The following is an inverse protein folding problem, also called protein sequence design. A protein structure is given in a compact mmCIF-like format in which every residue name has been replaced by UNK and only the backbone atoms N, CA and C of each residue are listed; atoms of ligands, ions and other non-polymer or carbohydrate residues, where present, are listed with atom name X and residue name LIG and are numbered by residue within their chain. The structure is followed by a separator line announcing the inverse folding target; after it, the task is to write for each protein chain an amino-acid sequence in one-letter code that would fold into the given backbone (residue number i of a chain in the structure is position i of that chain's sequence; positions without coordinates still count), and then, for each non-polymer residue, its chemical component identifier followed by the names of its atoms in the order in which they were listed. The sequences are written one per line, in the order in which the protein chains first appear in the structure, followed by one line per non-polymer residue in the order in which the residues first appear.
data_IF_824272238514
#
_entry.id   IF_824272238514
#
_cell.length_a   1.000
_cell.length_b   1.000
_cell.length_c   1.000
_cell.angle_alpha   90.00
_cell.angle_beta   90.00
_cell.angle_gamma   90.00
#
_symmetry.space_group_name_H-M   'P 1'
#
loop_
_entity.id
_entity.type
_entity.pdbx_description
1 polymer ?
#
# COMPACT_ATOMS: atom_id res chain seq x y z
N UNK A 1 20.08 -1.79 -14.20
CA UNK A 1 20.96 -2.62 -13.51
C UNK A 1 20.59 -3.84 -14.99
N UNK A 2 21.29 -4.36 -15.71
CA UNK A 2 20.78 -5.63 -17.25
C UNK A 2 21.10 -6.60 -16.21
N UNK A 3 21.64 -6.58 -15.30
CA UNK A 3 22.01 -8.31 -14.85
C UNK A 3 20.99 -8.96 -14.10
N UNK A 4 20.01 -7.75 -13.51
CA UNK A 4 18.46 -8.07 -12.09
C UNK A 4 17.79 -8.44 -13.42
N UNK A 5 17.97 -7.55 -14.75
CA UNK A 5 16.25 -7.71 -15.56
C UNK A 5 16.94 -8.84 -16.17
N UNK A 6 18.39 -9.31 -16.41
CA UNK A 6 18.11 -10.90 -17.18
C UNK A 6 17.77 -11.67 -16.23
N UNK A 7 18.15 -11.82 -14.66
CA UNK A 7 17.00 -12.38 -13.82
C UNK A 7 15.57 -12.54 -14.27
N UNK A 8 14.89 -11.80 -13.80
CA UNK A 8 13.83 -11.35 -13.87
C UNK A 8 12.76 -12.50 -14.84
N UNK A 9 13.75 -11.77 -15.87
CA UNK A 9 13.35 -12.71 -17.43
C UNK A 9 13.65 -14.39 -17.44
N UNK A 10 14.59 -14.41 -16.89
CA UNK A 10 14.80 -15.93 -16.74
C UNK A 10 13.83 -16.92 -16.12
N UNK A 11 13.71 -15.91 -14.58
CA UNK A 11 12.63 -16.77 -14.04
C UNK A 11 10.95 -16.56 -14.33
N UNK A 12 11.03 -15.39 -14.86
CA UNK A 12 10.16 -15.37 -15.56
C UNK A 12 9.17 -16.59 -16.90
N UNK A 13 10.31 -17.05 -17.75
CA UNK A 13 10.53 -18.17 -18.50
C UNK A 13 10.03 -19.46 -18.11
N UNK A 14 10.37 -19.53 -16.91
CA UNK A 14 9.66 -21.16 -16.33
C UNK A 14 8.51 -21.68 -16.08
N UNK A 15 8.24 -23.03 -16.31
CA UNK A 15 6.84 -23.28 -16.15
C UNK A 15 6.19 -22.82 -15.34
N UNK A 16 6.88 -23.51 -14.45
CA UNK A 16 6.31 -23.10 -12.65
C UNK A 16 7.38 -22.17 -11.78
N UNK A 17 7.25 -21.19 -11.86
CA UNK A 17 8.00 -20.02 -11.33
C UNK A 17 8.18 -20.48 -9.81
N UNK A 18 9.41 -20.58 -9.49
CA UNK A 18 9.89 -20.35 -7.64
C UNK A 18 9.47 -19.15 -7.15
N UNK A 19 8.68 -18.94 -6.23
CA UNK A 19 8.05 -18.04 -5.69
C UNK A 19 9.19 -17.72 -4.67
N UNK A 20 10.07 -18.36 -4.18
CA UNK A 20 10.66 -17.93 -2.78
C UNK A 20 11.97 -17.16 -3.32
N UNK A 21 12.84 -18.11 -4.81
CA UNK A 21 13.29 -17.43 -5.44
C UNK A 21 12.82 -15.96 -5.91
N UNK A 22 11.63 -15.72 -6.30
CA UNK A 22 11.12 -14.19 -6.59
C UNK A 22 11.21 -13.32 -5.77
N UNK A 23 10.56 -14.04 -4.80
CA UNK A 23 10.58 -12.87 -3.64
C UNK A 23 12.32 -11.99 -3.18
N UNK A 24 12.94 -13.67 -3.38
CA UNK A 24 14.62 -12.64 -2.86
C UNK A 24 14.91 -11.96 -3.88
N UNK A 25 14.54 -12.00 -5.11
CA UNK A 25 15.18 -11.10 -6.52
C UNK A 25 14.26 -9.67 -6.43
N UNK A 26 12.86 -9.39 -5.56
CA UNK A 26 11.97 -8.76 -5.96
C UNK A 26 12.23 -7.82 -4.03
N UNK A 27 13.01 -8.66 -3.13
CA UNK A 27 13.08 -7.61 -2.11
C UNK A 27 13.90 -6.32 -2.27
N UNK A 28 14.74 -6.71 -3.09
CA UNK A 28 15.53 -5.41 -3.93
C UNK A 28 15.15 -4.53 -4.71
N UNK A 29 13.72 -4.29 -4.97
CA UNK A 29 13.09 -3.87 -5.66
C UNK A 29 12.42 -4.52 -7.21
N UNK A 30 11.45 -4.35 -7.79
CA UNK A 30 11.75 -4.69 -8.97
C UNK A 30 11.65 -4.22 -10.35
N UNK A 31 12.23 -4.45 -11.31
CA UNK A 31 12.03 -3.39 -12.49
C UNK A 31 10.57 -3.32 -13.23
N UNK A 32 10.61 -1.77 -13.55
CA UNK A 32 9.25 -1.29 -14.13
C UNK A 32 8.82 -2.35 -14.93
N UNK A 33 9.01 -3.01 -15.84
CA UNK A 33 8.74 -4.07 -17.21
C UNK A 33 7.99 -4.99 -16.16
N UNK A 34 8.43 -5.81 -15.28
CA UNK A 34 7.97 -7.15 -14.93
C UNK A 34 7.04 -6.72 -13.39
N UNK A 35 6.62 -5.27 -12.91
CA UNK A 35 6.44 -5.13 -12.04
C UNK A 35 4.89 -5.49 -11.92
N UNK A 36 4.47 -4.99 -12.99
CA UNK A 36 2.57 -5.97 -12.64
C UNK A 36 2.57 -7.31 -12.89
N UNK A 37 3.28 -8.04 -13.34
CA UNK A 37 2.94 -9.76 -13.11
C UNK A 37 3.94 -9.89 -12.23
N UNK A 38 4.77 -9.23 -11.64
CA UNK A 38 5.41 -9.86 -10.30
C UNK A 38 4.32 -9.72 -9.36
N UNK A 39 3.89 -8.45 -8.58
CA UNK A 39 2.61 -7.79 -8.04
C UNK A 39 1.38 -8.91 -8.39
N UNK A 40 1.36 -9.35 -9.06
CA UNK A 40 0.08 -10.29 -9.17
C UNK A 40 0.75 -11.61 -8.27
N UNK A 41 1.71 -12.22 -8.74
CA UNK A 41 2.19 -13.01 -8.53
C UNK A 41 2.45 -12.98 -6.76
N UNK A 42 3.15 -12.39 -6.42
CA UNK A 42 3.49 -12.22 -5.10
C UNK A 42 2.49 -11.16 -3.83
N UNK A 43 1.18 -11.09 -4.46
CA UNK A 43 -0.44 -10.93 -3.68
C UNK A 43 -0.66 -12.00 -3.58
N UNK A 44 -0.54 -12.91 -4.59
CA UNK A 44 -1.13 -14.37 -4.36
C UNK A 44 -2.21 -14.35 -5.27
N UNK A 45 -2.47 -13.50 -5.85
CA UNK A 45 -3.50 -13.27 -7.36
C UNK A 45 -3.79 -14.20 -7.93
N UNK A 46 -2.45 -14.28 -8.82
CA UNK A 46 -1.46 -15.33 -9.56
C UNK A 46 -1.24 -16.67 -8.96
N UNK A 47 -1.26 -17.87 -9.41
CA UNK A 47 -0.33 -18.95 -9.18
C UNK A 47 1.03 -18.68 -10.42
N UNK A 48 1.91 -19.77 -9.32
CA UNK A 48 3.22 -19.60 -10.12
C UNK A 48 3.24 -20.71 -11.44
N UNK A 49 2.03 -21.62 -11.98
CA UNK A 49 1.93 -21.98 -12.67
C UNK A 49 1.52 -21.42 -14.13
N UNK A 50 2.59 -21.38 -14.86
CA UNK A 50 2.38 -20.26 -15.71
C UNK A 50 1.40 -20.31 -16.84
N UNK A 51 0.76 -22.12 -17.53
CA UNK A 51 -0.24 -22.51 -18.32
C UNK A 51 -1.52 -22.26 -17.36
N UNK A 52 -1.34 -22.44 -16.16
CA UNK A 52 -2.73 -21.60 -15.61
C UNK A 52 -3.04 -20.44 -14.86
N UNK A 53 -2.10 -19.38 -15.60
CA UNK A 53 -2.07 -18.09 -15.04
C UNK A 53 -3.63 -17.36 -15.84
N UNK A 54 -3.35 -17.86 -17.08
CA UNK A 54 -4.40 -17.07 -17.88
C UNK A 54 -5.40 -17.14 -17.80
N UNK A 55 -6.62 -18.60 -17.43
CA UNK A 55 -7.68 -19.19 -16.97
C UNK A 55 -7.48 -18.43 -15.65
N UNK A 56 -6.93 -18.43 -15.02
CA UNK A 56 -7.48 -17.71 -13.29
C UNK A 56 -7.48 -16.45 -13.45
N UNK A 57 -7.32 -15.60 -14.78
CA UNK A 57 -6.92 -14.29 -14.84
C UNK A 57 -8.10 -14.27 -14.84
N UNK A 58 -9.36 -14.86 -16.24
CA UNK A 58 -10.32 -14.45 -17.25
C UNK A 58 -11.60 -15.06 -16.20
N UNK A 59 -10.69 -16.05 -15.51
CA UNK A 59 -12.10 -16.65 -14.37
C UNK A 59 -12.20 -15.25 -13.13
N UNK A 60 -11.62 -14.80 -12.87
CA UNK A 60 -11.38 -13.77 -11.34
C UNK A 60 -11.75 -12.27 -12.24
N UNK A 61 -11.62 -12.32 -13.97
CA UNK A 61 -11.97 -10.92 -14.03
C UNK A 61 -13.78 -11.12 -14.05
N UNK A 62 -13.57 -12.23 -14.43
CA UNK A 62 -15.13 -12.83 -14.87
C UNK A 62 -16.13 -12.49 -13.60
N UNK A 63 -15.60 -13.11 -12.75
CA UNK A 63 -15.92 -13.09 -10.61
C UNK A 63 -16.19 -11.83 -10.65
N UNK A 64 -15.14 -10.82 -10.77
CA UNK A 64 -15.81 -9.07 -10.58
C UNK A 64 -16.44 -8.87 -11.33
N UNK A 65 -16.21 -9.12 -12.39
CA UNK A 65 -17.51 -8.48 -13.12
C UNK A 65 -18.65 -9.02 -12.87
N UNK A 66 -19.38 -10.21 -12.55
CA UNK A 66 -20.55 -10.58 -11.60
C UNK A 66 -21.01 -9.64 -11.00
N UNK A 67 -20.06 -9.43 -9.97
CA UNK A 67 -20.22 -8.44 -8.78
C UNK A 67 -20.40 -7.31 -9.06
N UNK A 68 -19.97 -6.39 -9.93
CA UNK A 68 -20.64 -5.30 -10.40
C UNK A 68 -21.59 -5.38 -10.39
N UNK A 69 -22.52 -6.73 -11.44
CA UNK A 69 -23.87 -6.61 -11.67
C UNK A 69 -24.42 -7.18 -10.69
N UNK A 70 -24.19 -7.96 -10.22
CA UNK A 70 -25.00 -8.30 -8.86
C UNK A 70 -25.06 -6.66 -8.21
N UNK A 71 -24.13 -6.01 -7.08
CA UNK A 71 -24.20 -5.52 -6.53
C UNK A 71 -24.06 -3.62 -7.25
N UNK A 72 -23.33 -3.58 -8.09
CA UNK A 72 -23.32 -1.82 -8.24
C UNK A 72 -24.39 -1.41 -7.65
N UNK A 73 -25.56 -1.83 -8.75
CA UNK A 73 -27.16 -1.02 -8.89
C UNK A 73 -27.68 -0.43 -7.32
N UNK A 74 -27.31 -1.57 -6.57
CA UNK A 74 -27.33 -1.45 -5.43
C UNK A 74 -26.60 -0.26 -4.48
N UNK A 75 -25.91 0.79 -5.10
CA UNK A 75 -25.39 2.24 -3.70
C UNK A 75 -26.27 3.11 -3.63
N UNK A 76 -27.56 3.18 -4.95
CA UNK A 76 -28.42 3.95 -4.20
C UNK A 76 -29.39 3.48 -3.14
N UNK A 77 -29.26 2.57 -2.87
CA UNK A 77 -30.34 1.98 -1.29
C UNK A 77 -29.81 3.00 -0.26
N UNK A 78 -30.94 2.92 0.33
CA UNK A 78 -30.86 3.56 1.40
C UNK A 78 -30.13 3.25 2.54
N UNK A 79 -29.60 1.70 2.72
CA UNK A 79 -28.55 1.06 3.85
C UNK A 79 -27.04 1.20 3.10
N UNK A 80 -26.76 1.48 1.85
CA UNK A 80 -25.17 1.71 1.13
C UNK A 80 -25.25 2.87 0.82
N UNK A 81 -26.19 3.72 1.08
CA UNK A 81 -26.20 5.85 0.71
C UNK A 81 -25.00 5.94 1.73
N UNK A 82 -25.15 5.84 2.54
CA UNK A 82 -23.77 6.14 3.50
C UNK A 82 -22.26 6.18 3.06
N UNK A 83 -21.96 4.67 2.68
CA UNK A 83 -21.13 4.10 2.52
C UNK A 83 -20.46 4.87 0.80
N UNK A 84 -21.35 4.69 -0.13
CA UNK A 84 -21.41 5.41 -1.17
C UNK A 84 -20.69 6.71 -1.24
N UNK A 85 -21.28 7.42 -0.63
CA UNK A 85 -21.66 8.82 -0.35
C UNK A 85 -19.47 9.10 0.44
N UNK A 86 -19.42 8.79 1.07
CA UNK A 86 -17.85 8.74 1.88
C UNK A 86 -16.98 8.35 0.50
N UNK A 87 -17.46 7.37 -0.02
CA UNK A 87 -16.25 7.04 -0.89
C UNK A 87 -16.32 7.73 -2.22
N UNK A 88 -17.83 9.19 -2.66
CA UNK A 88 -17.65 10.14 -3.28
C UNK A 88 -16.99 11.52 -2.98
N UNK A 89 -16.97 11.05 -1.97
CA UNK A 89 -16.49 12.63 -0.98
C UNK A 89 -14.70 12.43 -0.52
N UNK A 90 -14.14 10.96 -0.93
CA UNK A 90 -12.40 11.34 -0.76
C UNK A 90 -11.84 11.23 -2.04
N UNK A 91 -12.64 10.41 -3.13
CA UNK A 91 -12.35 10.16 -4.30
C UNK A 91 -11.72 11.37 -4.78
N UNK A 92 -12.39 12.31 -4.84
CA UNK A 92 -11.62 13.93 -5.78
C UNK A 92 -10.75 14.81 -4.61
N UNK A 93 -10.36 14.23 -3.68
CA UNK A 93 -9.61 14.79 -2.70
C UNK A 93 -7.94 13.67 -2.84
N UNK A 94 -8.16 12.79 -3.21
CA UNK A 94 -6.66 11.18 -3.13
C UNK A 94 -5.75 12.25 -4.39
N UNK A 95 -4.64 11.59 -3.62
CA UNK A 95 -3.85 12.36 -4.72
C UNK A 95 -4.07 13.77 -5.33
N UNK A 96 -3.69 14.81 -4.93
CA UNK A 96 -4.55 16.22 -5.43
C UNK A 96 -3.54 16.64 -6.46
N UNK A 97 -1.95 16.27 -6.13
CA UNK A 97 -1.16 16.98 -6.92
C UNK A 97 -0.53 15.70 -8.68
N UNK A 98 -1.29 14.87 -8.78
CA UNK A 98 -1.33 13.93 -9.58
C UNK A 98 -2.24 13.88 -10.53
N UNK A 99 -2.44 14.61 -12.16
CA UNK A 99 -3.28 14.87 -12.51
C UNK A 99 -4.21 13.61 -13.22
N UNK A 100 -3.63 12.46 -12.92
CA UNK A 100 -4.61 11.02 -13.24
C UNK A 100 -5.43 10.82 -12.48
N UNK A 101 -5.53 11.09 -11.35
CA UNK A 101 -6.89 10.61 -10.58
C UNK A 101 -7.79 11.53 -10.48
N UNK A 102 -7.74 12.67 -11.06
CA UNK A 102 -8.48 13.96 -10.99
C UNK A 102 -9.55 13.46 -12.77
N UNK A 103 -9.26 12.40 -13.46
CA UNK A 103 -9.59 12.09 -14.89
C UNK A 103 -11.11 11.44 -13.66
N UNK A 104 -12.15 11.45 -14.55
CA UNK A 104 -13.69 11.26 -14.37
C UNK A 104 -13.63 9.08 -14.65
N UNK A 105 -13.18 9.04 -15.27
CA UNK A 105 -12.65 8.00 -16.02
C UNK A 105 -12.34 6.88 -14.23
N UNK A 106 -11.35 7.48 -13.71
CA UNK A 106 -10.46 6.72 -12.83
C UNK A 106 -11.24 6.89 -11.67
N UNK A 107 -11.87 7.77 -11.27
CA UNK A 107 -12.71 8.28 -10.18
C UNK A 107 -13.89 6.49 -10.42
N UNK A 108 -14.51 6.72 -11.48
CA UNK A 108 -15.57 6.02 -11.69
C UNK A 108 -14.94 4.75 -11.23
N UNK A 109 -13.66 4.25 -11.60
CA UNK A 109 -13.03 3.28 -11.65
C UNK A 109 -12.68 2.49 -9.68
N UNK A 110 -12.10 3.54 -9.42
CA UNK A 110 -12.21 3.33 -8.06
C UNK A 110 -13.06 3.70 -6.80
N UNK A 111 -14.03 4.64 -7.53
CA UNK A 111 -15.82 4.42 -7.09
C UNK A 111 -15.90 2.55 -6.63
N UNK A 112 -15.83 2.18 -7.97
CA UNK A 112 -16.86 0.90 -8.14
C UNK A 112 -15.76 -0.19 -7.51
N UNK A 113 -14.30 -0.15 -7.15
CA UNK A 113 -13.51 -1.11 -6.76
C UNK A 113 -13.60 -0.94 -4.92
N UNK A 114 -13.82 0.14 -4.96
CA UNK A 114 -13.66 0.52 -3.47
C UNK A 114 -15.43 0.00 -2.77
N UNK A 115 -16.64 -0.11 -3.37
CA UNK A 115 -17.45 0.33 -3.26
C UNK A 115 -17.89 -1.12 -3.07
N UNK A 116 -17.78 -2.14 -4.28
CA UNK A 116 -17.58 -3.30 -4.03
C UNK A 116 -17.04 -4.09 -3.20
N UNK A 117 -16.12 -3.64 -3.20
CA UNK A 117 -15.01 -4.40 -1.91
C UNK A 117 -15.80 -3.86 -0.13
N UNK A 118 -16.19 -2.46 -0.33
CA UNK A 118 -17.05 -2.59 0.93
C UNK A 118 -18.40 -3.38 1.33
N UNK A 119 -19.18 -3.30 0.41
CA UNK A 119 -20.41 -4.05 0.53
C UNK A 119 -20.16 -5.91 0.96
N UNK A 120 -18.86 -6.15 0.77
CA UNK A 120 -18.58 -7.84 0.88
C UNK A 120 -18.18 -7.74 1.89
N UNK A 121 -17.90 -7.25 2.78
CA UNK A 121 -17.08 -6.75 3.98
C UNK A 121 -17.70 -6.25 4.77
N UNK A 122 -19.06 -6.38 5.22
CA UNK A 122 -19.27 -5.83 6.13
C UNK A 122 -19.26 -5.31 7.50
N UNK A 123 -17.88 -6.35 7.97
CA UNK A 123 -17.45 -5.77 9.43
C UNK A 123 -17.00 -4.61 9.34
N UNK A 124 -16.27 -4.30 7.81
CA UNK A 124 -15.62 -2.66 7.81
C UNK A 124 -16.03 -2.01 7.20
N UNK A 125 -17.37 -2.27 5.95
CA UNK A 125 -17.35 -1.29 5.01
C UNK A 125 -16.10 -0.46 4.53
N UNK A 126 -16.68 0.51 4.25
CA UNK A 126 -15.68 1.99 3.09
C UNK A 126 -14.69 2.59 4.94
N UNK A 127 -13.25 2.73 4.62
CA UNK A 127 -12.94 3.37 5.89
C UNK A 127 -12.01 3.98 4.99
N UNK A 128 -12.24 5.23 5.31
CA UNK A 128 -11.25 6.53 4.98
C UNK A 128 -9.85 6.27 4.70
N UNK A 129 -9.29 6.31 3.49
CA UNK A 129 -7.68 5.59 3.21
C UNK A 129 -7.35 3.96 2.71
N UNK A 130 -8.45 3.87 2.87
CA UNK A 130 -8.85 2.36 1.45
C UNK A 130 -8.41 3.01 0.49
N UNK A 131 -8.90 4.30 0.00
CA UNK A 131 -8.71 4.61 -1.42
C UNK A 131 -7.44 5.01 -1.60
N UNK A 132 -6.34 4.91 -0.75
CA UNK A 132 -4.99 5.37 -1.11
C UNK A 132 -4.26 4.18 -1.20
N UNK A 133 -4.62 2.88 -0.96
CA UNK A 133 -4.43 1.75 -0.78
C UNK A 133 -4.36 1.08 -2.60
N UNK A 134 -5.38 1.42 -3.08
CA UNK A 134 -5.48 1.31 -4.08
C UNK A 134 -4.86 1.86 -5.06
N UNK A 135 -4.22 2.95 -5.14
CA UNK A 135 -3.50 3.75 -6.03
C UNK A 135 -2.33 3.26 -6.58
N UNK A 136 -1.34 2.50 -5.51
CA UNK A 136 0.13 2.05 -6.49
C UNK A 136 -0.70 0.85 -7.06
N UNK A 137 -1.58 0.12 -7.12
CA UNK A 137 -1.59 -1.39 -7.93
C UNK A 137 -2.47 -0.79 -9.05
N UNK A 138 -2.97 0.70 -9.17
CA UNK A 138 -4.01 1.46 -10.09
C UNK A 138 -2.86 1.71 -11.17
N UNK A 139 -1.47 2.51 -10.58
CA UNK A 139 -0.64 2.80 -11.15
C UNK A 139 0.12 1.54 -11.57
N UNK A 140 0.83 1.09 -11.28
CA UNK A 140 1.81 -0.47 -11.43
C UNK A 140 0.82 -1.51 -12.42
N UNK A 141 -0.34 -1.30 -12.55
CA UNK A 141 -1.63 -2.28 -13.59
C UNK A 141 -1.85 -1.63 -14.83
N UNK A 142 -1.75 -0.14 -14.62
CA UNK A 142 -2.10 0.69 -15.71
C UNK A 142 -0.69 0.66 -16.51
N UNK A 143 0.56 1.08 -15.77
CA UNK A 143 1.61 0.24 -16.94
C UNK A 143 1.74 -0.71 -17.68
N UNK A 144 0.86 -1.87 -17.77
CA UNK A 144 0.71 -2.64 -18.89
C UNK A 144 0.02 -2.37 -20.68
N UNK A 145 -0.54 -1.36 -20.00
CA UNK A 145 -1.38 -0.74 -21.22
C UNK A 145 -0.77 0.50 -21.97
N UNK A 146 0.47 1.36 -21.51
CA UNK A 146 1.18 2.44 -21.71
C UNK A 146 2.40 2.21 -22.00
N UNK A 147 2.29 3.08 -23.14
CA UNK A 147 3.78 3.42 -23.26
C UNK A 147 4.62 4.44 -23.05
N UNK A 148 3.56 5.77 -22.76
CA UNK A 148 4.19 7.06 -21.93
C UNK A 148 4.18 7.17 -20.43
N UNK A 149 4.23 8.61 -19.95
CA UNK A 149 4.79 8.81 -18.39
C UNK A 149 3.31 8.36 -18.36
N UNK A 150 2.97 7.74 -16.86
CA UNK A 150 1.90 7.85 -16.50
C UNK A 150 0.48 8.82 -15.89
N UNK A 151 1.21 9.86 -15.52
CA UNK A 151 0.92 11.28 -14.61
C UNK A 151 -0.32 12.08 -15.50
N UNK A 152 0.31 11.94 -16.75
CA UNK A 152 -0.84 12.93 -18.05
C UNK A 152 -1.33 11.66 -18.72
N UNK A 153 -1.25 10.56 -18.66
CA UNK A 153 -1.96 9.60 -20.13
C UNK A 153 -3.52 9.45 -19.57
N UNK A 154 -4.32 9.51 -20.93
CA UNK A 154 -5.72 9.84 -20.65
C UNK A 154 -6.13 8.32 -20.33
N UNK A 155 -6.58 7.71 -19.48
CA UNK A 155 -7.15 6.75 -19.53
C UNK A 155 -8.73 6.37 -20.21
N UNK A 156 -9.33 7.46 -20.49
CA UNK A 156 -10.80 7.03 -21.50
C UNK A 156 -10.09 6.79 -22.78
N UNK A 157 -8.88 6.72 -23.22
CA UNK A 157 -8.53 6.09 -24.32
C UNK A 157 -8.35 4.74 -24.78
N UNK A 158 -8.09 3.71 -23.20
CA UNK A 158 -7.91 2.46 -23.41
C UNK A 158 -9.37 1.89 -23.71
N UNK A 159 -9.17 0.58 -24.52
CA UNK A 159 -10.51 -0.11 -24.17
C UNK A 159 -11.48 -0.40 -23.32
N UNK A 160 -12.76 -0.65 -23.37
CA UNK A 160 -13.29 -0.99 -22.44
C UNK A 160 -13.18 -2.16 -21.83
N UNK A 161 -12.46 -3.31 -22.71
CA UNK A 161 -12.24 -4.62 -22.32
C UNK A 161 -10.75 -4.55 -21.41
N UNK A 162 -10.01 -3.44 -21.90
CA UNK A 162 -8.61 -3.52 -21.11
C UNK A 162 -9.35 -2.77 -19.37
N UNK A 163 -9.57 -1.78 -20.03
CA UNK A 163 -10.68 -1.24 -18.06
C UNK A 163 -10.74 -1.61 -17.66
N UNK A 164 -11.77 -2.81 -18.01
CA UNK A 164 -12.62 -4.02 -17.50
C UNK A 164 -11.32 -4.78 -16.96
N UNK A 165 -10.21 -5.11 -17.22
CA UNK A 165 -8.98 -6.06 -16.98
C UNK A 165 -8.73 -5.97 -15.74
N UNK A 166 -8.10 -3.94 -15.44
CA UNK A 166 -7.47 -3.09 -15.48
C UNK A 166 -7.76 -3.32 -13.84
N UNK A 167 -9.36 -2.79 -13.45
CA UNK A 167 -9.87 -2.31 -12.28
C UNK A 167 -10.35 -3.63 -12.13
N UNK A 168 -9.99 -5.33 -12.21
CA UNK A 168 -10.69 -6.37 -11.72
C UNK A 168 -9.43 -6.69 -11.21
N UNK A 169 -8.11 -6.58 -11.89
CA UNK A 169 -6.73 -6.91 -11.39
C UNK A 169 -6.33 -6.17 -10.16
N UNK A 170 -6.81 -4.61 -9.95
CA UNK A 170 -6.69 -3.95 -8.43
C UNK A 170 -7.57 -4.44 -7.49
N UNK A 171 -8.98 -4.67 -7.90
CA UNK A 171 -9.87 -4.81 -6.82
C UNK A 171 -9.52 -6.51 -6.19
N UNK A 172 -8.80 -7.24 -6.92
CA UNK A 172 -8.31 -8.56 -6.17
C UNK A 172 -6.55 -8.15 -5.56
N UNK A 173 -6.16 -7.56 -6.08
CA UNK A 173 -5.01 -7.50 -5.44
C UNK A 173 -5.30 -6.44 -3.91
N UNK A 174 -6.23 -5.12 -4.27
CA UNK A 174 -6.52 -4.48 -2.95
C UNK A 174 -6.72 -5.57 -2.16
N UNK A 175 -8.17 -6.63 -2.60
CA UNK A 175 -8.79 -7.28 -1.53
C UNK A 175 -7.20 -8.30 -1.13
N UNK A 176 -6.68 -8.93 -1.32
CA UNK A 176 -5.43 -10.18 -0.88
C UNK A 176 -4.26 -8.92 0.03
N UNK A 177 -4.34 -7.24 -0.56
CA UNK A 177 -3.56 -6.56 0.93
C UNK A 177 -4.73 -6.52 2.16
N UNK A 178 -5.89 -6.39 2.20
CA UNK A 178 -6.47 -5.85 3.13
C UNK A 178 -7.29 -6.80 3.99
N UNK A 179 -6.85 -8.44 3.18
CA UNK A 179 -6.67 -9.56 3.90
C UNK A 179 -5.88 -9.81 5.19
N UNK A 180 -4.86 -9.26 4.86
CA UNK A 180 -4.28 -9.34 5.45
C UNK A 180 -3.75 -8.34 7.04
N UNK A 181 -4.31 -7.20 6.93
CA UNK A 181 -4.40 -6.36 7.72
C UNK A 181 -5.70 -5.90 8.28
N UNK A 182 -7.42 -6.64 7.75
CA UNK A 182 -8.92 -6.33 8.20
C UNK A 182 -9.01 -6.13 9.24
N UNK A 183 -8.03 -6.36 10.47
CA UNK A 183 -8.14 -5.45 12.08
C UNK A 183 -7.91 -4.07 12.01
N UNK A 184 -7.10 -3.47 11.32
CA UNK A 184 -7.18 -1.76 10.92
C UNK A 184 -8.23 -1.36 10.28
N UNK A 185 -9.50 -2.07 10.06
CA UNK A 185 -10.49 -1.55 9.07
C UNK A 185 -11.68 -2.09 9.93
N UNK A 186 -11.79 -2.77 10.87
CA UNK A 186 -13.25 -3.24 11.67
C UNK A 186 -13.52 -2.18 12.19
N UNK A 187 -14.71 -2.04 13.15
CA UNK A 187 -14.79 -1.31 14.11
C UNK A 187 -14.25 -1.33 15.25
N UNK A 188 -13.73 0.17 15.19
CA UNK A 188 -12.67 1.17 16.42
C UNK A 188 -11.49 1.32 15.47
N UNK A 189 -10.97 -0.23 14.89
CA UNK A 189 -9.91 0.08 14.13
C UNK A 189 -8.86 -1.03 15.25
N UNK A 190 -8.76 -1.43 16.08
CA UNK A 190 -8.00 -2.27 16.83
C UNK A 190 -7.14 -2.55 16.64
N UNK A 191 -6.44 -2.98 15.57
CA UNK A 191 -5.10 -3.53 14.65
C UNK A 191 -4.33 -1.91 14.46
N UNK A 192 -4.91 -0.92 14.55
CA UNK A 192 -4.15 0.36 14.28
C UNK A 192 -3.23 0.69 15.76
N UNK A 193 -4.76 0.74 16.53
CA UNK A 193 -4.49 1.04 18.03
C UNK A 193 -2.97 0.04 18.36
N UNK A 194 -3.04 -1.07 18.00
CA UNK A 194 -2.08 -1.82 18.78
C UNK A 194 -0.98 -1.72 18.12
N UNK A 195 -0.97 -1.84 16.36
CA UNK A 195 0.63 -1.30 15.98
C UNK A 195 1.07 -0.28 16.55
N UNK A 196 0.57 1.25 16.87
CA UNK A 196 0.66 2.13 17.29
C UNK A 196 1.10 2.48 18.90
N UNK A 197 1.21 1.33 19.46
CA UNK A 197 1.29 1.13 20.87
C UNK A 197 3.05 0.02 20.57
N UNK A 198 3.03 -0.81 19.99
CA UNK A 198 3.95 -1.75 19.68
C UNK A 198 4.96 -0.96 18.90
N UNK A 199 4.89 -0.05 17.67
CA UNK A 199 5.84 1.46 17.78
C UNK A 199 6.33 2.35 18.80
N UNK A 200 5.36 2.72 19.62
CA UNK A 200 5.82 3.44 20.95
C UNK A 200 7.20 2.83 21.83
N UNK A 201 6.58 1.34 21.77
CA UNK A 201 7.25 0.76 22.80
C UNK A 201 8.83 0.39 21.94
N UNK A 202 8.82 -0.06 20.77
CA UNK A 202 10.10 -0.41 19.84
C UNK A 202 10.72 1.25 19.73
N UNK A 203 9.94 2.10 19.79
CA UNK A 203 11.07 3.47 19.59
C UNK A 203 11.61 3.88 21.13
N UNK A 204 10.98 3.62 21.75
CA UNK A 204 11.31 3.69 23.13
C UNK A 204 12.69 2.73 23.64
N UNK A 205 12.92 1.60 23.02
CA UNK A 205 13.76 0.45 23.04
C UNK A 205 15.41 0.98 22.38
N UNK A 206 14.80 1.64 21.17
CA UNK A 206 15.60 1.81 20.21
C UNK A 206 16.50 3.69 20.02
N UNK A 207 15.66 4.57 20.29
CA UNK A 207 15.95 5.86 20.35
C UNK A 207 14.76 6.38 21.20
N UNK A 208 15.51 6.06 22.98
CA UNK A 208 15.09 6.41 24.07
C UNK A 208 15.29 7.85 24.29
N UNK A 209 16.19 8.75 23.38
CA UNK A 209 16.22 10.44 23.35
C UNK A 209 15.13 10.83 22.72
N UNK A 210 15.35 10.31 21.49
CA UNK A 210 13.61 10.77 20.76
C UNK A 210 12.45 10.51 21.76
N UNK A 211 12.02 9.27 22.40
CA UNK A 211 10.72 8.91 23.47
C UNK A 211 10.69 10.08 24.00
N UNK A 212 12.00 10.53 25.21
CA UNK A 212 11.56 11.18 26.22
C UNK A 212 11.27 12.78 25.65
N UNK A 213 12.05 13.53 24.13
CA UNK A 213 11.40 14.64 23.66
C UNK A 213 10.34 14.55 23.49
N UNK A 214 9.44 13.16 22.82
CA UNK A 214 8.15 13.44 22.55
C UNK A 214 6.95 13.61 23.47
N UNK A 215 7.61 12.89 24.67
CA UNK A 215 6.98 12.85 26.26
C UNK A 215 7.04 14.30 26.54
N UNK A 216 8.42 14.98 26.17
CA UNK A 216 8.17 15.98 27.42
C UNK A 216 7.55 17.32 26.77
N UNK A 217 7.26 17.43 25.36
CA UNK A 217 6.64 18.09 24.19
C UNK A 217 5.11 17.52 24.48
N UNK A 218 4.67 16.58 25.18
CA UNK A 218 3.11 16.07 25.04
C UNK A 218 3.15 15.80 23.48
N UNK A 219 3.59 15.56 22.70
CA UNK A 219 3.21 14.39 21.71
C UNK A 219 2.56 13.14 21.71
N UNK A 220 1.80 12.46 21.67
CA UNK A 220 1.29 11.11 21.78
C UNK A 220 1.38 10.52 19.87
N UNK A 221 2.00 9.36 20.23
CA UNK A 221 1.98 8.77 18.68
C UNK A 221 0.59 8.70 17.67
N UNK A 222 -0.32 8.58 18.75
CA UNK A 222 -1.63 8.03 17.89
C UNK A 222 -1.79 9.92 16.80
N UNK A 223 -1.20 10.79 17.21
CA UNK A 223 -1.88 11.83 16.40
C UNK A 223 -0.84 12.47 15.22
N UNK A 224 -0.02 11.36 15.26
CA UNK A 224 1.16 11.71 13.86
C UNK A 224 0.69 9.82 13.15
N UNK A 225 0.61 9.08 13.82
CA UNK A 225 1.40 7.31 13.67
C UNK A 225 0.09 6.83 12.94
N UNK A 226 -1.49 7.01 13.38
CA UNK A 226 -2.54 6.84 13.14
C UNK A 226 -2.57 6.53 11.34
N UNK A 227 -2.24 7.76 11.10
CA UNK A 227 -1.80 7.71 9.42
C UNK A 227 -1.23 7.25 8.52
N UNK A 228 -0.01 6.82 9.81
CA UNK A 228 1.12 6.16 8.84
C UNK A 228 0.56 4.54 8.61
N UNK A 229 -0.50 3.92 9.86
CA UNK A 229 -0.75 3.14 9.66
C UNK A 229 -1.88 2.50 8.91
N UNK A 230 -2.73 3.56 8.97
CA UNK A 230 -3.75 3.32 8.52
C UNK A 230 -3.64 3.61 6.83
N UNK A 231 -2.82 4.30 6.64
CA UNK A 231 -2.63 4.92 5.02
C UNK A 231 -0.99 4.34 4.55
N UNK A 232 -0.38 3.30 5.16
CA UNK A 232 1.19 2.73 4.96
C UNK A 232 1.93 3.44 4.27
N UNK A 233 1.75 4.34 5.35
CA UNK A 233 3.40 5.57 5.09
C UNK A 233 2.52 6.25 3.24
N UNK A 234 1.48 6.04 2.74
CA UNK A 234 1.42 6.87 1.33
C UNK A 234 0.89 8.02 1.34
N UNK A 235 0.93 8.61 2.70
CA UNK A 235 0.83 10.71 3.10
C UNK A 235 1.79 11.03 3.61
N UNK A 236 2.80 10.24 3.88
CA UNK A 236 4.24 10.22 4.02
C UNK A 236 5.13 10.27 3.04
N UNK A 237 4.98 9.64 2.17
CA UNK A 237 6.11 9.19 0.72
C UNK A 237 5.68 9.83 -0.52
N UNK A 238 6.47 10.13 -1.27
CA UNK A 238 6.13 9.79 -2.81
C UNK A 238 5.14 8.72 -3.17
N UNK A 239 4.28 8.81 -4.55
CA UNK A 239 4.36 7.35 -4.96
C UNK A 239 5.11 6.63 -5.51
N UNK A 240 6.19 7.42 -6.03
CA UNK A 240 7.08 6.72 -6.37
C UNK A 240 7.76 5.51 -5.33
N UNK A 241 7.74 6.75 -4.17
CA UNK A 241 8.98 5.56 -3.06
C UNK A 241 7.70 4.50 -2.41
N UNK A 242 6.26 4.84 -2.50
CA UNK A 242 5.24 3.70 -2.04
C UNK A 242 5.30 2.36 -3.15
N UNK A 243 5.64 3.15 -4.32
CA UNK A 243 5.88 1.92 -5.27
C UNK A 243 6.74 0.94 -4.79
N UNK A 244 7.93 1.48 -5.14
CA UNK A 244 9.24 0.84 -4.48
C UNK A 244 9.36 0.33 -3.07
N UNK A 245 8.68 0.52 -2.00
CA UNK A 245 8.47 0.26 -0.69
C UNK A 245 7.80 -1.29 -1.05
N UNK A 246 6.57 -1.13 -2.14
CA UNK A 246 5.61 -2.68 -1.68
C UNK A 246 6.31 -3.36 -2.56
N UNK A 247 7.11 -3.05 -3.37
CA UNK A 247 7.67 -4.04 -4.16
C UNK A 247 8.45 -5.06 -3.00
N UNK A 248 9.22 -4.52 -2.31
CA UNK A 248 9.47 -5.15 -0.74
C UNK A 248 8.45 -5.64 0.02
N UNK A 249 7.12 -5.17 0.78
CA UNK A 249 6.36 -5.61 1.49
C UNK A 249 5.55 -7.00 1.46
N UNK A 250 5.38 -7.00 -0.70
CA UNK A 250 5.00 -7.88 -1.04
C UNK A 250 5.96 -9.25 -1.26
N UNK A 251 7.13 -9.26 -0.87
CA UNK A 251 8.35 -9.90 -0.67
C UNK A 251 8.43 -10.83 0.46
N UNK A 252 8.29 -9.91 1.56
CA UNK A 252 8.14 -9.81 3.02
C UNK A 252 6.87 -10.92 3.41
N UNK A 253 7.45 -11.91 4.67
CA UNK A 253 6.13 -12.32 5.07
C UNK A 253 5.87 -11.73 5.82
N UNK A 254 4.05 -11.65 5.75
CA UNK A 254 3.70 -10.61 6.55
C UNK A 254 3.92 -8.60 6.17
N UNK A 255 4.56 -9.07 5.36
CA UNK A 255 4.89 -6.76 4.50
C UNK A 255 4.35 -5.79 5.42
N UNK A 256 3.07 -5.63 5.04
CA UNK A 256 1.78 -4.85 5.27
C UNK A 256 1.38 -4.98 6.64
N UNK A 257 1.69 -6.13 7.50
CA UNK A 257 1.15 -6.12 8.72
C UNK A 257 2.30 -6.26 9.83
N UNK A 258 3.32 -6.88 9.66
CA UNK A 258 4.78 -6.83 10.65
C UNK A 258 5.30 -6.16 10.11
N UNK A 259 6.00 -6.41 9.12
CA UNK A 259 7.14 -5.37 8.65
C UNK A 259 6.91 -4.33 8.54
N UNK A 260 5.69 -3.99 8.30
CA UNK A 260 5.26 -1.98 7.82
C UNK A 260 5.75 -1.28 9.66
N UNK A 261 5.66 -2.29 10.61
CA UNK A 261 5.99 -1.37 11.71
C UNK A 261 7.44 -1.13 12.37
N UNK A 262 8.05 -1.92 11.65
CA UNK A 262 9.67 -1.92 11.84
C UNK A 262 10.31 -0.38 10.85
N UNK A 263 9.21 -0.86 9.47
CA UNK A 263 9.64 0.64 8.70
C UNK A 263 9.15 1.57 9.20
N UNK A 264 7.88 2.28 9.99
CA UNK A 264 7.43 2.98 10.55
C UNK A 264 8.56 3.63 11.77
N UNK A 265 9.18 2.42 12.28
CA UNK A 265 10.61 2.87 13.25
C UNK A 265 11.42 3.30 12.95
N UNK A 266 11.95 3.10 11.50
CA UNK A 266 13.12 3.13 10.73
C UNK A 266 12.88 4.92 10.62
N UNK A 267 11.77 4.42 9.75
CA UNK A 267 11.31 6.18 9.14
C UNK A 267 11.47 7.29 10.50
N UNK A 268 10.17 7.30 11.83
CA UNK A 268 11.17 8.08 12.46
C UNK A 268 12.25 8.60 13.16
N UNK A 269 12.92 7.53 13.77
CA UNK A 269 14.47 7.44 13.50
C UNK A 269 15.18 8.14 12.66
N UNK A 270 15.34 7.94 11.45
CA UNK A 270 15.79 8.60 10.42
C UNK A 270 15.64 9.96 10.29
N UNK A 271 14.79 10.92 11.48
CA UNK A 271 14.62 11.74 11.56
C UNK A 271 14.65 12.38 13.17
N UNK A 272 15.28 11.49 13.97
CA UNK A 272 15.27 11.91 15.32
C UNK A 272 16.07 13.26 15.82
N UNK A 273 17.27 13.71 14.86
CA UNK A 273 17.99 14.73 14.92
C UNK A 273 17.22 15.49 14.74
N UNK A 274 16.57 15.45 13.64
CA UNK A 274 15.59 17.20 13.02
C UNK A 274 14.23 17.06 14.04
N UNK A 275 13.91 15.86 14.44
CA UNK A 275 12.53 16.19 15.30
C UNK A 275 13.33 16.72 17.24
N UNK A 276 14.14 16.46 17.50
CA UNK A 276 14.88 17.02 18.74
C UNK A 276 15.21 18.22 18.99
N UNK A 277 15.48 18.83 17.79
CA UNK A 277 15.58 20.36 18.02
C UNK A 277 14.39 21.51 17.57
N UNK A 278 13.48 20.67 17.48
CA UNK A 278 12.01 21.70 17.55
C UNK A 278 11.44 21.66 19.06
N UNK A 279 11.41 22.43 19.38
CA UNK A 279 11.06 22.95 21.04
C UNK A 279 10.11 23.29 21.48
N UNK A 280 8.67 23.35 20.60
CA UNK A 280 7.50 23.34 20.68
C UNK A 280 6.35 22.35 20.00
N UNK A 281 5.30 22.48 20.77
CA UNK A 281 4.31 21.10 20.39
C UNK A 281 3.93 21.76 18.86
N UNK A 282 3.88 22.74 18.53
CA UNK A 282 3.41 22.98 17.63
C UNK A 282 4.30 22.72 16.50
N UNK A 283 5.32 23.11 16.02
CA UNK A 283 6.37 22.94 15.00
C UNK A 283 6.80 21.54 14.97
N UNK A 284 7.30 20.51 16.55
CA UNK A 284 7.22 19.52 16.01
C UNK A 284 5.79 18.15 15.83
N UNK A 285 4.32 18.88 15.83
CA UNK A 285 3.65 18.09 14.56
C UNK A 285 4.04 18.16 13.51
N UNK A 286 3.94 19.50 13.35
CA UNK A 286 3.87 20.24 12.09
C UNK A 286 5.01 19.30 11.15
N UNK A 287 6.21 18.98 11.79
CA UNK A 287 6.89 18.02 11.18
C UNK A 287 7.22 17.32 10.98
N UNK A 288 6.26 16.64 12.04
CA UNK A 288 5.58 14.96 12.28
C UNK A 288 4.80 14.20 10.90
N UNK A 289 4.25 15.80 11.02
CA UNK A 289 2.55 15.10 9.85
C UNK A 289 3.50 15.45 8.58
N UNK A 290 4.85 16.17 8.29
CA UNK A 290 5.21 16.68 6.60
C UNK A 290 6.37 16.61 6.68
N UNK A 291 6.90 15.24 6.95
CA UNK A 291 8.38 14.93 6.87
C UNK A 291 8.79 15.20 5.81
N UNK A 292 10.00 15.45 5.19
CA UNK A 292 10.69 16.43 4.41
C UNK A 292 11.20 15.28 3.29
N UNK A 293 10.26 14.00 2.34
CA UNK A 293 10.39 13.13 1.95
C UNK A 293 9.88 13.72 0.35
N UNK A 294 9.57 14.81 -0.15
CA UNK A 294 9.34 15.15 -1.37
C UNK A 294 9.77 14.83 -2.62
N UNK A 295 11.86 14.61 -2.18
CA UNK A 295 12.67 14.32 -3.28
C UNK A 295 13.39 13.39 -3.11
N UNK A 296 12.75 12.48 -2.00
CA UNK A 296 12.70 10.55 -1.61
C UNK A 296 13.24 10.27 -3.02
N UNK A 297 13.96 9.15 -3.49
CA UNK A 297 14.00 8.48 -4.56
C UNK A 297 14.20 6.71 -3.77
N UNK A 298 13.98 5.80 -4.91
CA UNK A 298 14.70 4.27 -4.54
C UNK A 298 15.77 4.18 -3.71
N UNK A 299 16.50 5.01 -3.46
CA UNK A 299 17.91 4.70 -2.83
C UNK A 299 17.33 5.20 -1.07
N UNK A 300 16.76 6.20 -0.85
CA UNK A 300 16.12 6.55 0.56
C UNK A 300 15.40 5.63 0.84
N UNK A 301 14.59 5.16 0.39
CA UNK A 301 13.71 3.65 0.67
C UNK A 301 14.36 2.47 0.40
N UNK A 302 15.15 2.24 0.09
CA UNK A 302 16.59 0.97 0.29
C UNK A 302 16.90 1.18 1.31
N UNK A 303 17.84 2.68 1.99
CA UNK A 303 18.01 3.41 3.10
C UNK A 303 17.34 2.74 4.64
N UNK A 304 15.87 2.77 4.32
CA UNK A 304 14.66 2.26 5.73
C UNK A 304 14.54 1.00 5.41
N UNK A 305 14.36 0.62 4.44
CA UNK A 305 14.21 -0.74 4.32
C UNK A 305 15.26 -1.69 5.17
N UNK A 306 16.33 -1.55 4.64
CA UNK A 306 17.85 -1.87 5.06
C UNK A 306 17.83 -1.56 6.95
N UNK A 307 17.64 -0.75 7.19
CA UNK A 307 17.35 -0.37 8.73
C UNK A 307 16.40 -1.21 9.19
N UNK A 308 15.10 -0.87 8.70
CA UNK A 308 13.45 -1.52 8.98
C UNK A 308 14.10 -3.14 9.36
N UNK A 309 14.69 -3.78 8.33
CA UNK A 309 15.29 -5.39 8.31
C UNK A 309 16.30 -5.68 9.75
N UNK A 310 16.98 -4.95 9.88
CA UNK A 310 17.78 -4.82 11.34
C UNK A 310 17.08 -4.47 12.57
N UNK A 311 15.95 -4.19 12.19
CA UNK A 311 15.51 -3.72 13.10
C UNK A 311 14.67 -4.84 13.49
N UNK A 312 13.85 -5.57 13.16
CA UNK A 312 12.97 -6.88 12.87
C UNK A 312 13.88 -8.01 12.94
N UNK A 313 15.27 -8.53 12.53
CA UNK A 313 16.32 -9.16 13.05
C UNK A 313 16.48 -9.12 14.65
N UNK A 314 16.92 -7.75 15.26
CA UNK A 314 17.28 -7.73 16.75
C UNK A 314 16.01 -7.70 17.22
N UNK A 315 14.50 -7.42 17.02
CA UNK A 315 13.62 -7.41 17.88
C UNK A 315 11.99 -8.67 17.92
N UNK A 316 12.52 -9.17 16.68
CA UNK A 316 11.67 -10.48 16.23
C UNK A 316 11.84 -11.83 17.54
N UNK A 317 12.88 -11.72 17.78
CA UNK A 317 13.48 -13.11 18.47
C UNK A 317 13.70 -12.47 20.15
N UNK A 318 13.02 -11.67 20.45
CA UNK A 318 13.22 -11.55 21.97
C UNK A 318 12.37 -12.18 23.03
N UNK A 319 12.56 -13.22 23.80
CA UNK A 319 12.00 -14.20 24.67
C UNK A 319 10.98 -13.70 25.41
N UNK A 320 9.89 -13.54 25.31
CA UNK A 320 8.59 -12.80 26.15
C UNK A 320 8.43 -11.34 24.89
N UNK A 321 7.03 -11.17 24.79
CA UNK A 321 6.87 -10.05 24.37
C UNK A 321 5.21 -10.49 23.13
N UNK A 322 4.57 -10.86 23.47
CA UNK A 322 3.27 -11.11 22.45
C UNK A 322 2.10 -10.77 23.85
#
# INVERSE_FOLDING_TARGET
DKAKLDKFQSLMLTPSLDLDELKKLSWSGVPSKFRPIVWKLLCGYLPAAQDRQGIILDKKRQEYHNYLEQYYSTRHQEIHQETHRQIQIDLPRMCPSIPLFQQETVQQIFERVLYIWAIRHPASGYVQGMNDLMTPFFVVFLNEYISSTIDTFKVDTLSRSDLQKLEADCYWCLSKLLDGIQDNYTFAQPGIQTRINQLKDLVSRIDATLQRHLEQHRVEYIQFTFRWMNNLLMRELPLRCIVRLWDTYLSEQDGFASFHLYVCAAFLTKFSTQLQRERDFHSLMMLLQNLPTQHWNDEEVTMILAEAYKLKFSFSGAPRHF
#
